data_IF_053418880130
#
_entry.id   IF_053418880130
#
_cell.length_a   1.000
_cell.length_b   1.000
_cell.length_c   1.000
_cell.angle_alpha   90.00
_cell.angle_beta   90.00
_cell.angle_gamma   90.00
#
_symmetry.space_group_name_H-M   'P 1'
#
loop_
_entity.id
_entity.type
_entity.pdbx_description
1 polymer ?
#
# COMPACT_ATOMS: atom_id res chain seq x y z
N UNK A 1 21.62 6.15 12.63
CA UNK A 1 20.68 4.98 11.79
C UNK A 1 20.37 5.70 10.54
N UNK A 2 20.09 4.73 8.79
CA UNK A 2 19.69 4.86 7.99
C UNK A 2 18.05 5.34 8.22
N UNK A 3 17.82 6.20 7.90
CA UNK A 3 16.27 6.58 7.24
C UNK A 3 15.57 8.55 7.88
N UNK A 4 14.45 8.46 8.22
CA UNK A 4 14.06 10.03 8.32
C UNK A 4 14.02 9.97 10.03
N UNK A 5 14.97 10.72 10.85
CA UNK A 5 14.68 11.25 11.95
C UNK A 5 13.67 12.34 12.55
N UNK A 6 12.81 12.22 13.73
CA UNK A 6 11.67 12.90 13.50
C UNK A 6 11.71 14.33 13.57
N UNK A 7 13.75 15.02 13.45
CA UNK A 7 13.43 16.28 13.34
C UNK A 7 12.91 16.46 12.15
N UNK A 8 13.63 15.59 10.74
CA UNK A 8 13.44 15.71 9.64
C UNK A 8 12.12 15.58 9.22
N UNK A 9 11.12 15.11 9.74
CA UNK A 9 9.99 14.46 9.59
C UNK A 9 9.20 16.37 10.04
N UNK A 10 9.13 16.23 11.06
CA UNK A 10 9.02 17.98 11.99
C UNK A 10 9.21 18.87 10.71
N UNK A 11 10.66 19.06 10.37
CA UNK A 11 10.61 20.12 9.26
C UNK A 11 9.92 19.58 7.76
N UNK A 12 10.17 18.56 7.37
CA UNK A 12 9.38 18.29 6.15
C UNK A 12 7.73 18.68 6.08
N UNK A 13 7.25 18.04 7.21
CA UNK A 13 6.25 18.76 7.43
C UNK A 13 5.70 20.05 7.70
N UNK A 14 6.89 20.89 8.23
CA UNK A 14 6.37 22.21 8.52
C UNK A 14 6.35 23.21 7.26
N UNK A 15 7.45 22.80 6.14
CA UNK A 15 7.69 23.14 4.85
C UNK A 15 6.90 22.98 3.93
N UNK A 16 5.84 21.75 3.93
CA UNK A 16 4.56 21.38 3.06
C UNK A 16 5.41 20.60 2.39
N UNK A 17 6.13 19.53 2.85
CA UNK A 17 7.31 18.85 1.71
C UNK A 17 6.81 17.24 2.15
N UNK A 18 5.90 16.47 3.57
CA UNK A 18 5.31 15.63 3.76
C UNK A 18 3.82 16.33 4.06
N UNK A 19 3.08 16.08 3.20
CA UNK A 19 1.49 16.30 3.06
C UNK A 19 0.95 15.45 4.19
N UNK A 20 -0.03 15.67 4.54
CA UNK A 20 -1.57 14.17 5.22
C UNK A 20 -1.67 13.85 4.11
N UNK A 21 -2.09 12.28 4.67
CA UNK A 21 -2.95 11.51 3.61
C UNK A 21 -4.01 12.24 2.97
N UNK A 22 -4.67 12.80 3.94
CA UNK A 22 -5.96 13.22 3.32
C UNK A 22 -6.19 14.47 2.20
N UNK A 23 -4.59 15.25 2.45
CA UNK A 23 -4.28 16.28 1.25
C UNK A 23 -3.35 15.56 -0.01
N UNK A 24 -2.47 14.73 0.03
CA UNK A 24 -2.18 13.57 -1.05
C UNK A 24 -3.34 12.80 -1.51
N UNK A 25 -4.64 12.63 -1.10
CA UNK A 25 -5.84 12.04 -1.36
C UNK A 25 -6.56 13.03 -2.21
N UNK A 26 -6.57 14.28 -1.46
CA UNK A 26 -7.49 15.65 -2.27
C UNK A 26 -6.06 15.75 -3.67
N UNK A 27 -5.39 15.57 -3.91
CA UNK A 27 -4.63 15.81 -4.70
C UNK A 27 -4.94 14.78 -5.88
N UNK A 28 -4.69 13.36 -5.78
CA UNK A 28 -4.69 12.46 -6.64
C UNK A 28 -6.28 12.55 -7.02
N UNK A 29 -7.49 12.67 -6.28
CA UNK A 29 -8.91 13.21 -6.96
C UNK A 29 -8.68 14.20 -7.36
N UNK A 30 -8.25 14.92 -7.76
CA UNK A 30 -8.07 16.71 -8.28
C UNK A 30 -7.69 16.10 -9.60
N UNK A 31 -6.40 15.43 -9.44
CA UNK A 31 -5.59 15.05 -10.69
C UNK A 31 -6.51 14.24 -11.22
N UNK A 32 -7.24 13.33 -11.02
CA UNK A 32 -7.78 12.18 -11.52
C UNK A 32 -8.99 12.77 -12.33
N UNK A 33 -9.98 13.88 -11.75
CA UNK A 33 -10.86 14.96 -12.63
C UNK A 33 -10.24 15.12 -13.37
N UNK A 34 -9.09 16.08 -13.55
CA UNK A 34 -8.49 16.58 -14.74
C UNK A 34 -8.37 15.32 -15.84
N UNK A 35 -7.48 14.30 -15.66
CA UNK A 35 -7.56 13.54 -16.04
C UNK A 35 -9.08 12.95 -17.15
N UNK A 36 -9.41 12.88 -16.11
CA UNK A 36 -11.47 12.02 -16.84
C UNK A 36 -11.44 13.87 -17.85
N UNK A 37 -11.52 14.86 -17.36
CA UNK A 37 -11.84 16.01 -18.18
C UNK A 37 -11.17 15.69 -19.64
N UNK A 38 -9.37 15.88 -19.43
CA UNK A 38 -8.77 15.48 -20.62
C UNK A 38 -9.25 14.36 -21.69
N UNK A 39 -9.50 13.54 -21.46
CA UNK A 39 -10.35 11.93 -21.95
C UNK A 39 -11.80 12.27 -22.76
N UNK A 40 -12.55 12.67 -21.52
CA UNK A 40 -13.99 13.77 -22.54
C UNK A 40 -14.16 14.37 -23.43
N UNK A 41 -12.88 15.11 -23.71
CA UNK A 41 -12.18 16.43 -24.43
C UNK A 41 -12.05 15.41 -25.11
N UNK A 42 -11.18 14.26 -25.86
CA UNK A 42 -10.55 13.65 -26.66
C UNK A 42 -11.68 12.85 -27.40
N UNK A 43 -12.40 12.36 -26.48
CA UNK A 43 -14.32 11.89 -27.00
C UNK A 43 -14.54 12.86 -27.88
N UNK A 44 -14.52 13.89 -27.15
CA UNK A 44 -15.75 14.97 -27.86
C UNK A 44 -16.04 15.29 -29.47
N UNK A 45 -17.10 15.73 -30.38
CA UNK A 45 -16.67 16.10 -31.41
C UNK A 45 -15.88 17.30 -31.83
N UNK A 46 -15.67 18.52 -30.87
CA UNK A 46 -14.70 19.22 -30.91
C UNK A 46 -13.10 19.07 -31.25
N UNK A 47 -12.68 17.79 -30.74
CA UNK A 47 -11.54 17.34 -30.85
C UNK A 47 -11.62 16.67 -31.77
N UNK A 48 -12.26 15.75 -32.63
CA UNK A 48 -12.34 15.00 -33.46
C UNK A 48 -12.04 16.16 -34.35
N UNK A 49 -12.50 16.73 -34.77
CA UNK A 49 -13.46 17.93 -35.89
C UNK A 49 -11.87 18.48 -35.92
N UNK A 50 -11.13 18.96 -35.09
CA UNK A 50 -9.83 19.81 -34.56
C UNK A 50 -8.82 18.72 -35.54
N UNK A 51 -8.91 17.19 -35.41
CA UNK A 51 -7.77 16.46 -35.68
C UNK A 51 -7.98 15.91 -37.67
N UNK A 52 -9.48 16.56 -37.75
CA UNK A 52 -9.83 16.17 -39.36
C UNK A 52 -9.02 17.47 -40.03
N UNK A 53 -9.69 18.97 -39.11
CA UNK A 53 -9.04 19.87 -39.85
C UNK A 53 -7.70 20.37 -39.95
N UNK A 54 -6.80 19.38 -38.91
CA UNK A 54 -5.35 19.99 -38.87
C UNK A 54 -4.76 18.40 -40.37
N UNK A 55 -5.42 17.70 -40.43
CA UNK A 55 -5.10 16.26 -41.41
C UNK A 55 -5.21 17.07 -42.73
N UNK A 56 -6.18 17.82 -43.03
CA UNK A 56 -6.24 18.91 -44.31
C UNK A 56 -5.27 20.24 -44.23
N UNK A 57 -4.80 20.77 -43.18
CA UNK A 57 -4.42 21.71 -43.45
C UNK A 57 -2.90 21.40 -44.60
N UNK A 58 -2.77 22.17 -45.64
CA UNK A 58 -1.59 22.21 -46.58
C UNK A 58 -2.13 21.27 -47.99
N UNK A 59 -3.48 20.78 -47.99
CA UNK A 59 -3.56 20.09 -49.45
C UNK A 59 -4.86 21.01 -50.02
N UNK A 60 -5.40 21.95 -49.56
CA UNK A 60 -5.52 23.20 -50.37
C UNK A 60 -5.83 24.33 -49.65
N UNK A 61 -6.09 25.41 -50.15
CA UNK A 61 -6.65 26.51 -48.93
C UNK A 61 -7.98 26.21 -49.39
N UNK A 62 -8.48 25.98 -48.00
CA UNK A 62 -9.89 26.04 -47.49
C UNK A 62 -10.30 26.90 -46.47
N UNK A 63 -10.61 28.26 -46.50
CA UNK A 63 -11.01 29.02 -45.43
C UNK A 63 -11.74 28.67 -44.31
N UNK A 64 -12.74 27.73 -44.99
CA UNK A 64 -13.79 27.30 -43.81
C UNK A 64 -12.98 25.99 -42.76
N UNK A 65 -11.79 25.49 -43.19
CA UNK A 65 -11.49 24.85 -42.16
C UNK A 65 -10.05 25.79 -41.26
N UNK A 66 -9.46 26.89 -42.10
CA UNK A 66 -8.79 27.49 -41.20
C UNK A 66 -9.68 28.07 -40.31
N UNK A 67 -11.08 28.70 -40.04
CA UNK A 67 -12.00 29.35 -39.51
C UNK A 67 -12.32 28.05 -38.57
N UNK A 68 -12.45 27.07 -38.85
CA UNK A 68 -12.99 26.01 -37.91
C UNK A 68 -12.18 25.43 -36.42
N UNK A 69 -10.96 25.58 -37.52
CA UNK A 69 -9.99 25.66 -36.89
C UNK A 69 -9.56 26.64 -35.69
N UNK A 70 -9.42 27.91 -36.31
CA UNK A 70 -9.18 29.21 -35.02
C UNK A 70 -10.27 28.80 -34.15
N UNK A 71 -11.73 28.38 -34.49
CA UNK A 71 -12.62 28.42 -33.54
C UNK A 71 -13.02 27.51 -32.76
N UNK A 72 -12.25 26.39 -32.95
CA UNK A 72 -11.66 25.36 -31.93
C UNK A 72 -10.91 26.02 -30.93
N UNK A 73 -9.59 26.27 -31.50
CA UNK A 73 -7.81 26.42 -31.03
C UNK A 73 -8.31 28.31 -29.51
N UNK A 74 -9.20 28.59 -30.37
CA UNK A 74 -9.40 29.89 -29.60
C UNK A 74 -10.31 29.96 -28.52
N UNK A 75 -11.39 28.38 -28.39
CA UNK A 75 -12.24 27.79 -27.48
C UNK A 75 -11.30 27.68 -26.29
N UNK A 76 -12.02 27.87 -24.96
CA UNK A 76 -11.56 27.88 -23.30
C UNK A 76 -11.58 26.11 -23.29
N UNK A 77 -11.87 25.42 -23.60
CA UNK A 77 -11.41 23.94 -23.20
C UNK A 77 -10.06 23.76 -24.00
N UNK A 78 -10.09 24.15 -25.26
CA UNK A 78 -8.93 23.61 -26.04
C UNK A 78 -7.67 24.49 -25.86
N UNK A 79 -7.79 25.22 -25.12
CA UNK A 79 -6.82 26.19 -24.58
C UNK A 79 -5.96 25.86 -22.77
N UNK A 80 -7.78 25.22 -22.37
CA UNK A 80 -7.09 23.93 -21.34
C UNK A 80 -6.71 22.94 -21.42
N UNK A 81 -7.00 22.77 -22.40
CA UNK A 81 -6.45 21.03 -22.40
C UNK A 81 -4.50 20.92 -22.99
N UNK A 82 -4.68 22.03 -24.06
CA UNK A 82 -3.25 21.92 -24.08
C UNK A 82 -2.15 22.14 -23.34
N UNK A 83 -2.82 22.94 -22.09
CA UNK A 83 -1.95 23.21 -20.98
C UNK A 83 -1.87 22.27 -20.07
N UNK A 84 -2.92 21.68 -19.98
CA UNK A 84 -2.72 20.11 -19.12
C UNK A 84 -2.09 19.00 -19.94
N UNK A 85 -1.97 18.62 -21.19
CA UNK A 85 -1.11 17.82 -21.81
C UNK A 85 0.48 18.70 -22.09
N UNK A 86 0.66 20.19 -21.40
CA UNK A 86 2.04 20.65 -21.76
C UNK A 86 2.40 20.55 -20.10
N UNK A 87 1.36 20.02 -19.68
CA UNK A 87 1.94 20.00 -18.31
C UNK A 87 2.42 18.22 -17.37
N UNK A 88 2.42 17.54 -19.17
CA UNK A 88 2.66 16.02 -18.96
C UNK A 88 1.57 15.09 -18.11
N UNK A 89 0.18 15.94 -17.78
CA UNK A 89 -1.32 15.60 -17.24
C UNK A 89 -1.61 13.75 -16.95
N UNK A 90 -1.24 13.59 -18.87
CA UNK A 90 -1.70 12.49 -18.84
C UNK A 90 -0.05 11.16 -19.49
N UNK A 91 1.04 11.98 -19.01
CA UNK A 91 2.08 11.06 -19.18
C UNK A 91 2.82 10.48 -18.05
N UNK A 92 2.25 11.36 -16.80
CA UNK A 92 2.81 10.63 -15.70
C UNK A 92 1.57 9.14 -15.48
N UNK A 93 1.80 8.59 -15.38
CA UNK A 93 1.54 7.38 -14.77
C UNK A 93 2.74 6.40 -13.94
N UNK A 94 3.58 6.93 -13.15
CA UNK A 94 4.60 6.85 -12.20
C UNK A 94 4.39 5.36 -11.81
N UNK A 95 3.28 4.27 -11.81
CA UNK A 95 3.66 3.22 -10.89
C UNK A 95 2.56 2.16 -11.32
N UNK A 96 1.90 2.77 -13.14
CA UNK A 96 1.55 1.40 -13.95
C UNK A 96 -0.33 1.29 -13.51
N UNK A 97 -0.67 0.23 -14.32
CA UNK A 97 -2.12 -0.18 -14.21
C UNK A 97 -2.20 -0.17 -12.69
N UNK A 98 -3.58 -0.03 -11.81
CA UNK A 98 -4.53 -0.56 -10.92
C UNK A 98 -4.65 -1.89 -10.89
N UNK A 99 -3.59 -3.13 -10.13
CA UNK A 99 -3.85 -4.50 -10.29
C UNK A 99 -4.64 -5.18 -9.24
N UNK A 100 -4.74 -4.30 -7.72
CA UNK A 100 -5.26 -4.86 -7.08
C UNK A 100 -6.12 -3.47 -6.32
N UNK A 101 -6.90 -3.15 -5.84
CA UNK A 101 -7.65 -2.45 -4.83
C UNK A 101 -8.25 -2.81 -3.79
N UNK A 102 -8.91 -2.48 -2.46
CA UNK A 102 -9.91 -2.45 -1.75
C UNK A 102 -10.08 -1.55 -0.78
N UNK A 103 -11.03 -0.68 -0.60
CA UNK A 103 -11.20 0.11 0.39
C UNK A 103 -11.82 -0.14 1.78
N UNK A 104 -12.27 -1.31 1.99
CA UNK A 104 -13.08 -1.91 3.27
C UNK A 104 -14.20 -1.01 3.25
N UNK A 105 -14.98 -0.43 1.80
CA UNK A 105 -16.30 0.14 1.84
C UNK A 105 -17.20 -0.64 2.60
N UNK A 106 -17.09 -2.32 2.32
CA UNK A 106 -18.25 -3.26 2.54
C UNK A 106 -17.56 -4.00 3.30
N UNK A 107 -17.89 -5.64 3.87
CA UNK A 107 -17.48 -6.57 4.55
C UNK A 107 -16.19 -7.33 4.04
N UNK A 108 -14.95 -7.91 5.16
CA UNK A 108 -13.94 -8.23 4.29
C UNK A 108 -14.49 -8.87 2.97
N UNK A 109 -13.88 -8.63 1.58
CA UNK A 109 -14.02 -9.52 0.70
C UNK A 109 -13.18 -11.34 1.13
N UNK A 110 -14.03 -12.02 0.91
CA UNK A 110 -13.33 -13.42 0.91
C UNK A 110 -12.72 -13.87 -0.41
N UNK A 111 -12.90 -13.69 -1.37
CA UNK A 111 -12.29 -13.77 -2.61
C UNK A 111 -10.93 -12.79 -2.86
N UNK A 112 -11.22 -11.95 -1.91
CA UNK A 112 -9.56 -11.07 -2.19
C UNK A 112 -8.86 -11.58 -0.89
N UNK A 113 -9.22 -11.55 0.30
CA UNK A 113 -8.38 -11.70 1.45
C UNK A 113 -8.54 -13.33 2.32
N UNK A 114 -7.44 -14.38 2.88
CA UNK A 114 -7.66 -14.78 3.88
C UNK A 114 -7.31 -14.26 5.44
N UNK A 115 -8.00 -15.18 6.23
CA UNK A 115 -8.12 -14.58 7.25
C UNK A 115 -6.86 -15.28 8.26
N UNK A 116 -6.34 -16.66 7.07
CA UNK A 116 -5.29 -17.33 8.20
C UNK A 116 -3.86 -17.16 6.83
N UNK A 117 -2.71 -17.30 7.36
CA UNK A 117 -1.50 -17.38 6.76
C UNK A 117 -1.72 -18.27 5.79
N UNK A 118 -1.19 -18.18 4.54
CA UNK A 118 -1.18 -18.78 3.22
C UNK A 118 -1.21 -20.37 3.45
N UNK A 119 0.19 -20.84 3.85
CA UNK A 119 0.22 -22.41 4.08
C UNK A 119 -0.87 -22.80 5.05
N UNK A 120 -1.23 -22.31 6.05
CA UNK A 120 -2.50 -22.55 7.02
C UNK A 120 -3.44 -23.13 6.04
N UNK A 121 -3.76 -22.07 4.90
CA UNK A 121 -5.06 -22.29 4.85
C UNK A 121 -4.59 -23.49 3.45
N UNK A 122 -3.41 -23.43 2.70
CA UNK A 122 -3.43 -24.12 1.70
C UNK A 122 -3.20 -25.87 1.95
N UNK A 123 -2.73 -26.11 3.23
CA UNK A 123 -2.36 -27.31 3.66
C UNK A 123 -2.84 -27.93 4.81
N UNK A 124 -3.68 -27.30 5.55
CA UNK A 124 -4.43 -27.95 6.63
C UNK A 124 -5.94 -27.04 6.81
N UNK A 125 -6.28 -25.78 5.69
CA UNK A 125 -7.01 -25.22 5.74
C UNK A 125 -7.82 -24.86 7.71
N UNK A 126 -6.84 -24.54 8.33
CA UNK A 126 -6.93 -23.59 9.33
C UNK A 126 -5.97 -22.68 9.70
N UNK A 127 -6.32 -21.81 10.93
CA UNK A 127 -5.45 -20.84 11.35
C UNK A 127 -4.46 -21.24 11.92
N UNK A 128 -3.22 -20.82 12.01
CA UNK A 128 -1.90 -21.28 13.26
C UNK A 128 -1.25 -20.17 13.97
N UNK A 129 -0.88 -20.01 14.75
CA UNK A 129 0.36 -18.89 15.36
C UNK A 129 1.96 -20.09 15.42
N UNK A 130 3.23 -19.15 15.35
CA UNK A 130 4.71 -19.90 15.49
C UNK A 130 4.64 -20.77 17.03
N UNK A 131 5.18 -21.81 17.17
CA UNK A 131 5.66 -21.93 18.69
C UNK A 131 6.64 -21.04 19.05
N UNK A 132 5.91 -20.34 20.27
CA UNK A 132 6.78 -19.18 21.01
C UNK A 132 6.26 -17.91 20.56
N UNK A 133 5.16 -17.69 19.72
CA UNK A 133 4.69 -16.56 19.76
C UNK A 133 3.76 -16.65 20.82
N UNK A 134 3.56 -15.21 21.47
CA UNK A 134 2.69 -15.19 23.08
C UNK A 134 0.92 -15.11 21.93
N UNK A 135 0.72 -14.79 20.89
CA UNK A 135 -0.70 -14.44 20.63
C UNK A 135 -0.81 -15.81 19.69
N UNK A 136 -2.11 -15.89 19.67
CA UNK A 136 -3.05 -17.47 18.60
C UNK A 136 -3.16 -16.17 17.47
N UNK A 137 -3.14 -16.39 16.20
CA UNK A 137 -4.20 -15.74 15.36
C UNK A 137 -5.18 -16.74 15.17
N UNK A 138 -6.59 -16.02 15.18
CA UNK A 138 -7.61 -16.45 15.21
C UNK A 138 -7.88 -16.82 13.26
N UNK A 139 -8.98 -17.42 13.63
CA UNK A 139 -9.91 -17.46 12.03
C UNK A 139 -10.75 -16.69 12.24
N UNK A 140 -10.36 -15.02 11.61
CA UNK A 140 -11.22 -13.90 11.34
C UNK A 140 -11.63 -13.41 13.09
N UNK A 141 -11.76 -13.89 14.01
CA UNK A 141 -12.27 -13.68 15.04
C UNK A 141 -11.64 -11.99 15.51
N UNK A 142 -10.69 -12.07 15.09
CA UNK A 142 -9.87 -10.77 15.43
C UNK A 142 -10.07 -9.73 14.47
N UNK A 143 -10.74 -10.08 13.24
CA UNK A 143 -10.47 -9.24 11.82
C UNK A 143 -12.32 -8.54 11.59
N UNK A 144 -12.33 -7.06 11.21
CA UNK A 144 -13.35 -6.94 11.39
C UNK A 144 -13.24 -5.58 10.05
N UNK A 145 -14.88 -5.96 9.56
CA UNK A 145 -14.43 -4.02 8.61
C UNK A 145 -15.32 -3.39 9.65
N UNK A 146 -15.06 -1.93 9.82
CA UNK A 146 -15.90 -0.67 10.57
C UNK A 146 -15.60 0.42 10.06
N UNK A 147 -16.66 1.41 9.54
CA UNK A 147 -16.01 2.73 9.66
C UNK A 147 -15.13 3.04 8.19
N UNK A 148 -15.57 1.83 7.01
CA UNK A 148 -14.86 1.95 6.13
C UNK A 148 -13.07 1.44 5.87
N UNK A 149 -13.09 1.00 7.05
CA UNK A 149 -11.75 0.28 7.40
C UNK A 149 -11.64 -0.82 7.73
N UNK A 150 -10.22 -1.91 7.08
CA UNK A 150 -10.18 -3.07 7.80
C UNK A 150 -9.86 -3.03 9.17
N UNK A 151 -10.18 -3.82 10.29
CA UNK A 151 -9.73 -3.43 11.53
C UNK A 151 -8.55 -4.90 12.29
N UNK A 152 -7.84 -4.59 12.38
CA UNK A 152 -7.16 -6.24 13.08
C UNK A 152 -6.74 -5.54 14.60
N UNK A 153 -7.43 -6.46 15.45
CA UNK A 153 -7.24 -6.37 16.76
C UNK A 153 -6.68 -7.36 17.63
N UNK A 154 -5.52 -7.03 18.49
CA UNK A 154 -5.02 -7.38 19.06
C UNK A 154 -5.53 -7.52 20.96
N UNK A 155 -5.50 -8.08 21.45
CA UNK A 155 -5.78 -8.10 22.70
C UNK A 155 -5.35 -9.36 24.09
N UNK A 156 -5.42 -9.36 25.28
CA UNK A 156 -5.42 -10.33 26.24
C UNK A 156 -6.95 -11.20 26.11
N UNK A 157 -6.30 -12.75 25.28
CA UNK A 157 -7.28 -13.45 25.59
C UNK A 157 -6.66 -14.95 25.79
N UNK A 158 -7.28 -15.62 26.59
CA UNK A 158 -6.78 -17.10 26.58
C UNK A 158 -7.22 -17.83 26.02
N UNK A 159 -6.31 -18.45 24.64
CA UNK A 159 -6.79 -19.33 24.08
C UNK A 159 -5.98 -20.59 23.50
N UNK A 160 -6.53 -21.92 23.23
CA UNK A 160 -5.44 -22.99 22.65
C UNK A 160 -5.90 -23.00 21.28
N UNK A 161 -4.83 -22.92 20.09
CA UNK A 161 -5.05 -22.79 19.24
C UNK A 161 -3.50 -23.82 18.35
N UNK A 162 -3.85 -23.68 16.94
CA UNK A 162 -2.63 -24.18 16.47
C UNK A 162 -1.47 -24.22 16.02
N UNK A 163 -0.02 -24.35 16.69
CA UNK A 163 0.83 -23.46 16.94
C UNK A 163 2.25 -24.51 15.43
N UNK A 164 2.58 -23.75 14.75
CA UNK A 164 3.48 -24.36 13.66
C UNK A 164 5.27 -24.33 14.40
N UNK A 165 5.77 -25.99 14.54
CA UNK A 165 7.01 -26.07 15.34
C UNK A 165 8.05 -26.08 13.74
N UNK A 166 9.04 -25.64 13.58
CA UNK A 166 10.19 -25.73 12.81
C UNK A 166 10.63 -27.60 12.46
N UNK A 167 10.38 -28.38 13.69
CA UNK A 167 10.79 -29.93 13.59
C UNK A 167 9.84 -30.53 13.52
N UNK A 168 8.93 -30.38 14.54
CA UNK A 168 7.80 -30.99 14.59
C UNK A 168 6.62 -31.27 14.02
N UNK A 169 6.16 -29.37 13.33
CA UNK A 169 5.22 -29.75 12.32
C UNK A 169 4.30 -28.81 13.39
N UNK A 170 2.86 -29.31 13.15
CA UNK A 170 1.64 -28.66 13.69
C UNK A 170 1.76 -29.42 14.68
N UNK A 171 1.50 -28.37 16.25
CA UNK A 171 0.86 -29.01 17.43
C UNK A 171 0.19 -28.15 17.98
N UNK A 172 -1.23 -28.53 19.04
CA UNK A 172 -1.38 -27.27 20.25
C UNK A 172 -0.71 -26.87 20.74
N UNK A 173 -0.73 -25.40 20.87
CA UNK A 173 -0.44 -24.20 21.68
C UNK A 173 -1.58 -23.79 22.87
N UNK A 174 -0.43 -23.19 24.00
CA UNK A 174 -1.49 -22.07 24.71
C UNK A 174 -1.16 -20.62 24.10
N UNK A 175 -1.99 -20.37 23.93
CA UNK A 175 -1.51 -18.45 24.03
C UNK A 175 -2.16 -17.75 24.56
N UNK A 176 -2.05 -16.13 25.66
CA UNK A 176 -1.80 -15.26 26.11
C UNK A 176 -3.09 -14.83 25.77
N UNK A 177 -2.51 -14.67 24.58
CA UNK A 177 -3.38 -13.27 23.52
C UNK A 177 -3.88 -13.87 22.12
N UNK A 178 -5.03 -13.11 21.70
CA UNK A 178 -5.08 -13.25 20.09
C UNK A 178 -4.91 -11.99 19.46
N UNK A 179 -4.93 -12.47 17.92
CA UNK A 179 -4.68 -11.17 17.16
C UNK A 179 -5.22 -11.73 15.64
N UNK A 180 -5.28 -11.27 14.49
CA UNK A 180 -5.39 -11.63 13.32
C UNK A 180 -4.69 -11.32 12.58
N UNK A 181 -3.99 -11.80 11.44
CA UNK A 181 -3.49 -11.97 9.85
C UNK A 181 -4.79 -11.99 9.17
N UNK A 182 -4.55 -10.80 8.15
CA UNK A 182 -5.17 -11.03 6.53
C UNK A 182 -4.09 -11.12 5.58
N UNK A 183 -4.27 -11.68 4.11
CA UNK A 183 -3.37 -11.82 3.31
C UNK A 183 -4.12 -11.94 1.99
N UNK A 184 -3.19 -11.80 0.47
CA UNK A 184 -3.74 -12.12 -0.36
C UNK A 184 -3.23 -13.33 -1.30
N UNK A 185 -2.33 -14.23 -0.37
CA UNK A 185 -1.40 -15.15 -0.77
C UNK A 185 -2.65 -16.54 -2.01
N UNK A 186 -3.70 -16.30 -1.89
CA UNK A 186 -4.85 -17.54 -2.64
C UNK A 186 -5.00 -16.65 -3.53
N UNK A 187 -5.54 -15.40 -3.97
CA UNK A 187 -5.81 -14.14 -4.79
C UNK A 187 -5.27 -13.77 -5.26
N UNK A 188 -4.02 -12.96 -5.06
CA UNK A 188 -3.42 -12.13 -5.63
C UNK A 188 -1.99 -11.66 -5.15
N UNK A 189 -1.46 -11.97 -6.37
CA UNK A 189 0.12 -11.77 -6.24
C UNK A 189 0.79 -10.74 -6.98
N UNK A 190 1.79 -9.80 -6.95
CA UNK A 190 2.59 -9.09 -7.71
C UNK A 190 4.01 -9.00 -7.74
N UNK A 191 4.74 -9.39 -8.88
CA UNK A 191 6.17 -9.20 -8.69
C UNK A 191 7.02 -7.96 -8.87
N UNK A 192 6.70 -6.86 -9.46
CA UNK A 192 6.98 -5.49 -9.37
C UNK A 192 5.83 -4.49 -9.66
N UNK A 193 6.04 -3.03 -9.03
CA UNK A 193 4.82 -1.94 -9.13
C UNK A 193 4.93 -1.31 -8.00
N UNK A 194 3.97 -0.51 -7.06
CA UNK A 194 3.88 0.29 -6.19
C UNK A 194 2.99 -0.79 -5.50
N UNK A 195 3.05 -1.02 -3.91
CA UNK A 195 2.49 -1.61 -2.94
C UNK A 195 1.93 -0.13 -2.10
N UNK A 196 0.62 0.23 -1.55
CA UNK A 196 0.26 0.91 -1.13
C UNK A 196 -0.21 0.56 0.08
N UNK A 197 -0.42 1.42 1.13
CA UNK A 197 -1.37 1.31 2.18
C UNK A 197 -1.97 2.37 3.10
N UNK A 198 -3.03 2.80 3.02
CA UNK A 198 -3.33 4.15 3.97
C UNK A 198 -3.45 3.29 5.53
N UNK A 199 -3.10 3.99 6.67
CA UNK A 199 -3.35 3.14 8.08
C UNK A 199 -2.96 3.93 8.79
N UNK A 200 -3.60 3.37 10.34
CA UNK A 200 -3.36 3.98 11.39
C UNK A 200 -3.17 2.60 12.23
N UNK A 201 -2.78 3.66 13.70
CA UNK A 201 -2.60 2.25 14.19
C UNK A 201 -2.90 2.72 15.86
N UNK A 202 -3.64 1.94 16.81
CA UNK A 202 -3.55 2.07 18.15
C UNK A 202 -2.46 1.32 18.94
N UNK A 203 -1.47 2.18 19.60
CA UNK A 203 -0.08 1.15 20.16
C UNK A 203 -0.64 0.75 21.42
N UNK A 204 0.41 0.20 21.68
CA UNK A 204 -0.04 -1.24 23.29
C UNK A 204 1.22 -1.74 23.41
N UNK A 205 2.08 -0.82 24.43
CA UNK A 205 3.54 -1.27 24.77
C UNK A 205 3.25 -2.75 24.60
N UNK A 206 4.41 -3.41 23.75
CA UNK A 206 4.82 -4.88 23.58
C UNK A 206 3.80 -5.56 22.23
N UNK A 207 2.93 -4.61 21.55
CA UNK A 207 2.21 -5.17 20.54
C UNK A 207 3.33 -4.47 19.20
N UNK A 208 2.93 -5.18 18.18
CA UNK A 208 3.76 -4.79 16.81
C UNK A 208 2.95 -4.97 15.56
N UNK A 209 2.61 -4.00 14.72
CA UNK A 209 1.88 -4.43 13.78
C UNK A 209 3.16 -4.22 12.39
N UNK A 210 2.12 -5.04 11.61
CA UNK A 210 3.05 -5.51 10.12
C UNK A 210 2.50 -5.50 8.68
N UNK A 211 2.95 -4.59 8.02
CA UNK A 211 2.43 -5.06 6.15
C UNK A 211 3.93 -5.12 5.50
N UNK A 212 3.69 -6.40 4.97
CA UNK A 212 4.93 -6.87 4.73
C UNK A 212 4.14 -7.85 3.05
N UNK A 213 5.32 -8.24 1.89
CA UNK A 213 5.31 -8.40 1.01
C UNK A 213 6.02 -9.86 0.83
N UNK A 214 5.58 -10.99 0.64
CA UNK A 214 6.27 -12.60 0.71
C UNK A 214 5.79 -13.50 -0.43
N UNK A 215 6.58 -14.31 -0.83
CA UNK A 215 6.54 -15.43 -1.93
C UNK A 215 5.96 -16.40 -1.14
N UNK A 216 6.12 -17.85 -1.97
CA UNK A 216 5.64 -18.97 -1.26
C UNK A 216 7.16 -19.16 -0.54
N UNK A 217 8.68 -18.82 -0.63
CA UNK A 217 8.91 -18.36 0.67
C UNK A 217 9.24 -17.88 1.28
N UNK A 218 9.68 -18.52 2.72
CA UNK A 218 9.88 -17.03 3.62
C UNK A 218 10.74 -15.87 3.17
N UNK A 219 11.82 -15.94 2.50
CA UNK A 219 12.54 -14.90 1.76
C UNK A 219 12.45 -14.70 -0.12
N UNK A 220 12.34 -13.63 -0.37
CA UNK A 220 12.76 -12.65 0.11
C UNK A 220 11.71 -12.07 0.89
N UNK A 221 11.46 -11.29 2.10
CA UNK A 221 10.51 -10.79 2.48
C UNK A 221 10.51 -9.28 2.05
N UNK A 222 9.85 -7.94 1.94
CA UNK A 222 9.48 -7.01 2.28
C UNK A 222 8.86 -6.52 3.04
N UNK A 223 9.04 -6.14 4.38
CA UNK A 223 8.63 -5.16 5.30
C UNK A 223 8.22 -3.35 4.91
N UNK A 224 7.00 -3.59 4.03
CA UNK A 224 6.33 -1.99 3.89
C UNK A 224 6.82 -1.46 5.28
N UNK A 225 5.86 -1.77 6.41
CA UNK A 225 6.34 -1.69 7.40
C UNK A 225 6.34 -2.50 8.24
N UNK A 226 7.15 -1.83 9.86
CA UNK A 226 6.64 -2.65 10.55
C UNK A 226 6.70 -1.89 12.33
N UNK A 227 6.34 -1.56 13.10
CA UNK A 227 6.53 -1.29 14.41
C UNK A 227 7.02 -1.48 14.86
N UNK A 228 7.76 -0.98 15.97
CA UNK A 228 9.00 -1.37 16.66
C UNK A 228 8.39 -1.37 18.09
N UNK A 229 8.27 -3.08 18.58
CA UNK A 229 7.81 -3.24 20.33
C UNK A 229 8.42 -2.32 21.15
N UNK A 230 7.83 -1.72 22.07
CA UNK A 230 8.46 -0.94 23.22
C UNK A 230 9.11 0.73 22.37
N UNK A 231 8.63 1.02 21.35
CA UNK A 231 8.47 2.45 20.59
C UNK A 231 7.57 2.66 19.88
N UNK A 232 6.72 2.80 20.16
CA UNK A 232 5.26 2.90 19.24
C UNK A 232 5.36 4.51 18.37
N UNK A 233 6.35 5.05 18.24
CA UNK A 233 6.24 6.51 17.68
C UNK A 233 7.52 6.25 16.32
N UNK A 234 7.84 4.92 16.32
CA UNK A 234 8.64 4.21 14.93
C UNK A 234 8.20 3.25 14.18
N UNK A 235 8.52 3.22 13.49
CA UNK A 235 8.19 2.13 12.38
C UNK A 235 9.23 1.74 11.63
N UNK A 236 9.74 0.73 10.93
CA UNK A 236 10.65 0.20 9.81
C UNK A 236 10.31 -0.13 8.75
N UNK A 237 10.76 0.73 7.49
CA UNK A 237 11.01 -0.63 6.34
C UNK A 237 12.20 -1.53 6.31
N UNK A 238 12.04 -2.81 6.22
CA UNK A 238 12.93 -3.70 6.36
C UNK A 238 13.03 -4.71 4.69
N UNK A 239 14.24 -4.92 4.09
CA UNK A 239 14.15 -5.57 3.41
C UNK A 239 14.83 -6.56 4.00
N UNK A 240 14.59 -8.34 3.85
CA UNK A 240 14.88 -9.44 3.99
C UNK A 240 15.56 -10.45 3.22
N UNK A 241 16.73 -10.45 2.44
CA UNK A 241 16.59 -10.81 0.58
C UNK A 241 17.14 -12.01 0.98
N UNK A 242 17.45 -13.04 2.01
CA UNK A 242 18.55 -14.04 1.60
C UNK A 242 19.59 -14.12 1.39
N UNK A 243 20.01 -14.22 -0.05
CA UNK A 243 21.20 -13.81 -0.88
C UNK A 243 21.54 -12.68 -0.76
N UNK A 244 20.72 -11.53 -0.26
CA UNK A 244 21.37 -9.83 -0.08
C UNK A 244 20.97 -9.73 1.51
N UNK A 245 22.17 -8.77 1.87
CA UNK A 245 21.81 -8.38 3.50
C UNK A 245 20.69 -8.11 3.83
N UNK A 246 20.17 -8.48 5.04
CA UNK A 246 19.48 -7.73 5.82
C UNK A 246 19.03 -6.30 5.87
N UNK A 247 18.59 -4.86 5.16
CA UNK A 247 18.55 -4.19 5.19
C UNK A 247 17.36 -3.14 6.37
N UNK A 248 17.35 -2.25 7.13
CA UNK A 248 16.27 -1.44 7.62
C UNK A 248 16.95 -0.68 7.63
N UNK A 249 15.61 0.87 7.45
CA UNK A 249 15.37 2.21 8.13
C UNK A 249 14.48 2.08 8.55
N UNK A 250 14.38 3.25 9.38
CA UNK A 250 13.48 3.73 10.63
C UNK A 250 13.08 4.91 10.30
N UNK A 251 11.65 5.45 10.46
CA UNK A 251 11.12 6.78 10.71
C UNK A 251 10.50 6.77 12.04
N UNK A 252 11.22 8.04 12.62
CA UNK A 252 10.56 8.24 14.16
C UNK A 252 9.71 9.33 14.14
N UNK A 253 8.79 9.44 15.36
CA UNK A 253 7.75 10.34 16.09
C UNK A 253 7.07 10.30 14.45
N UNK A 254 6.45 9.42 14.30
CA UNK A 254 5.20 9.69 13.14
C UNK A 254 3.83 9.47 13.99
N UNK A 255 2.78 10.35 13.81
CA UNK A 255 1.17 10.12 14.48
C UNK A 255 0.63 9.11 14.57
N UNK A 256 1.00 8.25 15.31
CA UNK A 256 0.78 6.73 15.88
C UNK A 256 -1.12 7.84 16.65
N UNK A 257 -1.86 6.43 16.19
CA UNK A 257 -3.37 6.93 16.76
C UNK A 257 -4.46 7.80 16.29
N UNK A 258 -3.74 8.74 15.91
CA UNK A 258 -3.91 10.32 15.54
C UNK A 258 -4.41 10.79 14.10
N UNK A 259 -3.33 10.04 13.29
CA UNK A 259 -3.81 10.31 11.79
C UNK A 259 -3.18 9.06 11.04
N UNK A 260 -4.43 9.16 9.81
CA UNK A 260 -3.82 8.10 8.79
C UNK A 260 -2.41 8.55 8.24
N UNK A 261 -2.14 7.72 7.59
CA UNK A 261 -0.53 8.05 6.72
C UNK A 261 -0.13 6.93 5.73
N UNK A 262 0.23 7.40 4.42
CA UNK A 262 0.37 6.22 3.25
C UNK A 262 1.05 5.51 3.28
N UNK A 263 1.51 4.34 3.67
CA UNK A 263 3.11 3.79 3.29
C UNK A 263 2.86 3.21 2.21
N UNK A 264 3.80 3.01 1.53
CA UNK A 264 4.42 2.45 -0.27
C UNK A 264 5.98 1.91 0.20
N UNK A 265 5.45 0.87 -0.96
CA UNK A 265 6.99 -0.17 -1.50
C UNK A 265 6.55 -0.13 -2.50
N UNK A 266 7.98 0.07 -3.39
CA UNK A 266 8.11 0.62 -4.89
C UNK A 266 8.85 -0.67 -4.88
N UNK A 267 8.78 -1.50 -5.66
CA UNK A 267 9.51 -2.93 -6.22
C UNK A 267 9.81 -2.81 -7.34
N UNK A 268 11.11 -2.77 -8.22
CA UNK A 268 11.40 -2.68 -9.30
C UNK A 268 12.38 -3.96 -9.70
N UNK A 269 12.74 -4.29 -10.66
CA UNK A 269 13.56 -5.15 -11.01
C UNK A 269 15.43 -5.73 -10.68
N UNK A 270 15.66 -4.60 -9.79
CA UNK A 270 16.81 -4.36 -9.42
C UNK A 270 16.99 -3.62 -7.99
N UNK A 271 15.84 -2.77 -7.59
CA UNK A 271 15.79 -1.90 -6.59
C UNK A 271 14.57 -1.79 -5.91
N UNK A 272 14.27 -1.79 -4.50
CA UNK A 272 13.73 -1.19 -3.69
C UNK A 272 12.93 0.06 -2.98
N UNK A 273 12.16 0.97 -3.11
CA UNK A 273 11.54 2.59 -2.38
C UNK A 273 10.95 2.04 -2.01
N UNK A 274 11.11 2.60 -0.45
CA UNK A 274 10.31 2.81 0.66
C UNK A 274 9.89 4.46 0.84
N UNK A 275 8.20 4.63 0.88
CA UNK A 275 8.21 6.27 1.01
C UNK A 275 7.02 6.07 2.25
N UNK A 276 6.78 7.13 3.00
CA UNK A 276 5.58 7.62 3.99
C UNK A 276 5.21 8.70 3.20
N UNK A 277 4.10 9.28 3.41
CA UNK A 277 2.88 9.91 2.68
C UNK A 277 4.05 10.59 1.33
N UNK A 278 4.67 9.87 0.30
CA UNK A 278 5.68 10.17 -0.86
C UNK A 278 6.38 10.57 -0.58
N UNK A 279 7.45 10.31 0.71
CA UNK A 279 8.31 10.78 1.62
C UNK A 279 9.50 9.89 1.60
N UNK A 280 10.90 9.59 0.50
CA UNK A 280 11.47 8.57 0.25
C UNK A 280 12.08 8.69 1.59
N UNK A 281 12.26 7.49 2.48
CA UNK A 281 13.45 7.29 3.69
C UNK A 281 14.01 5.90 3.39
N UNK A 282 13.74 4.96 2.66
CA UNK A 282 14.99 3.86 2.24
C UNK A 282 14.66 3.77 0.88
N UNK A 283 16.16 3.40 0.48
CA UNK A 283 16.20 2.71 -1.03
C UNK A 283 17.40 1.41 -0.95
N UNK A 284 17.17 0.54 -1.60
CA UNK A 284 17.93 -0.71 -1.42
C UNK A 284 17.94 -1.25 -2.59
N UNK A 285 19.72 -1.48 -3.33
CA UNK A 285 19.50 -2.01 -4.44
C UNK A 285 19.69 -3.76 -4.27
N UNK A 286 18.43 -4.02 -4.72
CA UNK A 286 18.70 -5.88 -4.48
C UNK A 286 19.17 -6.57 -6.01
N UNK A 287 18.92 -8.19 -5.64
CA UNK A 287 19.05 -8.90 -6.35
C UNK A 287 17.88 -8.92 -7.33
N UNK A 288 17.43 -9.46 -8.59
CA UNK A 288 16.56 -9.60 -9.01
C UNK A 288 15.20 -10.52 -8.29
N UNK A 289 14.06 -9.72 -8.02
CA UNK A 289 12.87 -10.16 -7.22
C UNK A 289 12.31 -10.72 -8.50
N UNK A 290 12.27 -12.82 -8.75
CA UNK A 290 12.11 -12.86 -9.84
C UNK A 290 10.71 -13.66 -9.42
N UNK A 291 10.14 -13.89 -8.01
CA UNK A 291 9.01 -14.23 -8.05
C UNK A 291 8.04 -13.28 -7.75
N UNK A 292 6.55 -13.40 -8.05
CA UNK A 292 5.47 -12.67 -7.52
C UNK A 292 5.17 -12.39 -6.26
N UNK A 293 5.06 -11.78 -5.22
CA UNK A 293 4.41 -11.44 -3.73
C UNK A 293 3.17 -11.43 -3.85
N UNK A 294 2.83 -11.60 -2.26
CA UNK A 294 1.06 -11.23 -1.83
C UNK A 294 1.43 -10.57 -0.76
N UNK A 295 0.54 -10.20 -0.27
CA UNK A 295 0.36 -8.89 0.57
C UNK A 295 0.15 -9.70 2.34
N UNK A 296 0.22 -9.52 3.27
CA UNK A 296 0.34 -9.64 4.37
C UNK A 296 -0.03 -8.54 5.51
N UNK A 297 -0.77 -8.37 5.69
CA UNK A 297 -1.40 -7.50 7.17
C UNK A 297 -1.87 -8.35 8.24
N UNK A 298 -0.76 -7.79 9.50
CA UNK A 298 -1.19 -8.35 10.24
C UNK A 298 -0.48 -7.37 11.75
N UNK A 299 -1.08 -8.05 13.05
CA UNK A 299 -0.47 -7.55 14.47
C UNK A 299 -0.16 -8.65 15.68
N UNK A 300 0.93 -8.47 16.07
CA UNK A 300 1.48 -9.80 17.29
C UNK A 300 1.64 -9.06 18.32
N UNK A 301 2.05 -9.92 19.26
CA UNK A 301 2.63 -9.43 20.80
C UNK A 301 4.47 -10.15 20.84
N UNK A 302 5.44 -9.51 20.84
CA UNK A 302 6.19 -9.43 20.72
C UNK A 302 6.63 -10.24 21.98
N UNK A 303 7.66 -11.56 22.22
CA UNK A 303 8.14 -12.21 23.26
C UNK A 303 8.29 -11.81 24.25
N UNK A 304 8.18 -12.02 25.64
CA UNK A 304 8.15 -11.53 26.75
C UNK A 304 7.43 -10.36 26.99
N UNK A 305 6.42 -9.88 26.30
CA UNK A 305 5.64 -8.66 26.21
C UNK A 305 4.67 -8.83 26.90
N UNK A 306 4.00 -8.23 27.94
CA UNK A 306 2.99 -8.30 28.82
C UNK A 306 1.63 -7.03 28.30
N UNK A 307 1.54 -6.99 27.16
CA UNK A 307 -0.02 -5.74 27.24
C UNK A 307 -1.18 -6.08 27.98
N UNK A 308 -1.51 -5.15 28.54
CA UNK A 308 -2.83 -5.59 29.02
C UNK A 308 -4.19 -4.51 28.32
N UNK A 309 -4.10 -4.07 27.27
CA UNK A 309 -4.79 -3.25 26.99
C UNK A 309 -4.79 -3.88 25.40
N UNK A 310 -6.44 -3.52 24.39
CA UNK A 310 -6.45 -3.34 22.94
C UNK A 310 -5.50 -3.09 22.11
N UNK A 311 -5.00 -3.99 21.23
CA UNK A 311 -4.57 -2.74 20.08
C UNK A 311 -5.11 -3.01 18.97
N UNK A 312 -4.57 -1.81 18.03
CA UNK A 312 -5.05 -2.27 16.82
C UNK A 312 -4.33 -1.62 15.20
N UNK A 313 -4.71 -2.38 14.52
CA UNK A 313 -4.47 -1.83 13.14
C UNK A 313 -5.84 -1.26 12.14
N UNK A 314 -5.61 -0.57 11.79
CA UNK A 314 -6.83 -0.38 10.78
C UNK A 314 -5.95 0.53 9.41
N UNK A 315 -6.61 -0.06 8.33
CA UNK A 315 -6.43 -0.26 7.31
C UNK A 315 -7.16 0.37 6.32
N UNK A 316 -7.10 1.71 6.19
CA UNK A 316 -8.19 2.72 5.46
C UNK A 316 -8.67 1.87 3.83
N UNK A 317 -7.63 1.90 3.20
CA UNK A 317 -7.75 0.89 1.78
C UNK A 317 -6.36 0.48 1.68
N UNK A 318 -5.82 -0.41 0.42
CA UNK A 318 -4.93 -0.94 -0.01
C UNK A 318 -4.83 -0.84 -1.37
N UNK A 319 -3.71 0.00 -1.86
CA UNK A 319 -3.58 -0.14 -3.42
C UNK A 319 -2.28 -0.64 -4.01
N UNK A 320 -2.46 -1.73 -5.16
CA UNK A 320 -1.29 -1.89 -6.10
C UNK A 320 -1.25 -1.76 -7.26
N UNK A 321 -0.20 -0.79 -7.87
CA UNK A 321 -0.11 -1.12 -9.00
C UNK A 321 0.71 -1.03 -9.65
N UNK A 322 0.84 -1.40 -11.21
CA UNK A 322 2.41 -1.87 -11.93
C UNK A 322 1.63 -2.40 -13.49
N UNK A 323 2.99 -2.89 -14.25
CA UNK A 323 2.47 -4.01 -15.14
C UNK A 323 2.25 -5.46 -15.40
N UNK A 324 0.77 -5.45 -16.14
CA UNK A 324 0.71 -6.71 -15.98
C UNK A 324 1.62 -7.55 -16.59
#
# INVERSE_FOLDING_TARGET
MSGLSGFQLMWLRLIGKMPRATKIEERRAEREERVQRCLAYMASSDYKRHQECVSQRGRSSNAAVEEELQRIEKSAEYIWFQKQLASGLLEEQPSGKLQFFDDFDSKLDKEKWSTRFFWGDAQVGRAYSFMGDPHAYTDGANVSVANGSLVITTRPERVRSLAWDSKMGFLPGEFEYTSGVVTTGHSFRMRRGLFEAKMRYTAQEGVYHAFYLVGDSSLPEIDVFRTLPGNERVLSGVYCGGADPKVEARVGRLPYSSEFFILSVEVGDSHVVWRVNGVKYLEQQVKTIRRPMYLVLLSGVAAGARPTGESKLEVDWVRCQGDM
#
